data_IF_129786157443
#
_entry.id   IF_129786157443
#
_cell.length_a   1.000
_cell.length_b   1.000
_cell.length_c   1.000
_cell.angle_alpha   90.00
_cell.angle_beta   90.00
_cell.angle_gamma   90.00
#
_symmetry.space_group_name_H-M   'P 1'
#
loop_
_entity.id
_entity.type
_entity.pdbx_description
1 polymer ?
#
# COMPACT_ATOMS: atom_id res chain seq x y z
N UNK A 1 -4.00 22.95 21.18
CA UNK A 1 -3.63 22.24 22.40
C UNK A 1 -4.89 22.52 22.90
N UNK A 2 -6.18 21.27 22.54
CA UNK A 2 -7.15 21.04 23.28
C UNK A 2 -7.39 19.91 24.08
N UNK A 3 -7.20 19.88 25.42
CA UNK A 3 -7.09 19.41 26.81
C UNK A 3 -8.96 18.51 26.79
N UNK A 4 -8.57 17.35 26.10
CA UNK A 4 -10.11 16.61 26.55
C UNK A 4 -9.75 15.98 27.61
N UNK A 5 -10.92 15.97 28.77
CA UNK A 5 -10.46 14.94 30.44
C UNK A 5 -11.69 13.82 30.01
N UNK A 6 -11.61 12.55 30.09
CA UNK A 6 -12.53 11.92 30.17
C UNK A 6 -11.95 11.53 31.58
N UNK A 7 -13.22 11.74 32.12
CA UNK A 7 -13.95 11.00 33.65
C UNK A 7 -14.75 10.09 33.44
N UNK A 8 -14.19 8.75 33.71
CA UNK A 8 -15.01 7.24 33.78
C UNK A 8 -15.21 7.11 35.50
N UNK A 9 -16.94 6.91 35.66
CA UNK A 9 -16.69 6.00 36.90
C UNK A 9 -17.13 4.89 36.80
N UNK A 10 -16.09 4.14 37.65
CA UNK A 10 -16.13 2.78 38.09
C UNK A 10 -16.83 2.86 39.26
N UNK A 11 -18.07 1.67 39.00
CA UNK A 11 -19.27 1.20 39.75
C UNK A 11 -18.41 0.81 40.98
N UNK A 12 -18.72 1.46 42.39
CA UNK A 12 -18.37 1.11 44.14
C UNK A 12 -18.35 -0.82 43.97
N UNK A 13 -17.50 -1.05 44.87
CA UNK A 13 -17.23 -2.08 45.78
C UNK A 13 -17.74 -1.74 47.27
N UNK A 14 -18.95 -2.17 47.76
CA UNK A 14 -19.51 -1.67 49.24
C UNK A 14 -18.10 -2.38 50.29
N UNK A 15 -17.69 -1.40 50.41
CA UNK A 15 -16.90 -1.60 52.08
C UNK A 15 -15.76 -0.68 52.24
N UNK A 16 -16.01 0.85 52.83
CA UNK A 16 -15.97 1.72 53.68
C UNK A 16 -14.29 2.14 53.66
N UNK A 17 -13.57 1.56 52.65
CA UNK A 17 -12.33 2.90 52.61
C UNK A 17 -12.01 3.28 51.65
N UNK A 18 -11.42 5.27 51.66
CA UNK A 18 -11.52 5.89 50.63
C UNK A 18 -10.22 5.45 49.49
N UNK A 19 -10.12 5.15 48.48
CA UNK A 19 -9.21 4.92 47.67
C UNK A 19 -8.78 6.51 46.87
N UNK A 20 -7.62 6.78 46.82
CA UNK A 20 -6.72 8.16 46.18
C UNK A 20 -7.49 7.71 44.56
N UNK A 21 -8.26 8.91 43.96
CA UNK A 21 -8.56 8.93 43.17
C UNK A 21 -7.29 8.94 42.26
N UNK A 22 -6.38 8.23 41.41
CA UNK A 22 -5.76 8.19 40.46
C UNK A 22 -6.01 8.78 39.29
N UNK A 23 -6.05 10.20 38.79
CA UNK A 23 -6.74 11.08 37.45
C UNK A 23 -5.26 10.61 36.87
N UNK A 24 -5.79 9.82 36.07
CA UNK A 24 -4.50 9.66 34.40
C UNK A 24 -5.22 10.47 33.51
N UNK A 25 -4.47 11.65 33.42
CA UNK A 25 -4.26 12.48 32.02
C UNK A 25 -4.00 12.07 31.39
N UNK A 26 -4.47 11.15 30.57
CA UNK A 26 -3.69 11.10 29.25
C UNK A 26 -3.78 11.85 28.16
N UNK A 27 -2.34 12.70 28.29
CA UNK A 27 -2.42 13.95 27.60
C UNK A 27 -2.16 13.18 25.82
N UNK A 28 -2.85 13.63 25.11
CA UNK A 28 -3.28 13.56 23.50
C UNK A 28 -2.64 14.27 23.18
N UNK A 29 -1.72 14.82 22.34
CA UNK A 29 -0.81 15.71 21.85
C UNK A 29 -1.65 15.63 20.32
N UNK A 30 -2.40 16.26 20.21
CA UNK A 30 -2.80 16.63 18.24
C UNK A 30 -2.23 17.41 18.20
N UNK A 31 -1.21 17.16 17.74
CA UNK A 31 -0.31 17.99 16.90
C UNK A 31 -1.56 19.17 15.65
N UNK A 32 -1.50 20.25 15.48
CA UNK A 32 -2.31 21.05 14.82
C UNK A 32 -1.34 21.16 13.22
N UNK A 33 -2.09 20.88 12.44
CA UNK A 33 -1.25 20.91 10.95
C UNK A 33 -0.81 22.43 11.30
N UNK A 34 0.69 22.57 11.50
CA UNK A 34 1.22 23.81 11.65
C UNK A 34 0.72 24.88 10.55
N UNK A 35 -0.07 26.07 10.91
CA UNK A 35 -0.26 26.95 9.83
C UNK A 35 0.68 27.25 9.03
N UNK A 36 0.95 27.19 7.63
CA UNK A 36 1.75 27.21 6.64
C UNK A 36 2.03 28.85 6.32
N UNK A 37 3.13 29.60 7.15
CA UNK A 37 3.38 30.49 6.95
C UNK A 37 5.09 31.18 6.10
N UNK A 38 5.50 30.73 4.99
CA UNK A 38 6.41 30.82 5.09
C UNK A 38 7.13 29.92 3.38
N UNK A 39 6.99 30.38 2.21
CA UNK A 39 7.05 30.21 1.24
C UNK A 39 8.70 29.11 0.48
N UNK A 40 9.35 28.57 0.11
CA UNK A 40 10.52 28.44 -0.55
C UNK A 40 10.06 27.92 -1.55
N UNK A 41 10.68 28.66 -2.90
CA UNK A 41 11.38 27.99 -3.83
C UNK A 41 12.24 27.42 -4.36
N UNK A 42 12.58 26.27 -4.67
CA UNK A 42 13.98 25.69 -5.44
C UNK A 42 14.20 26.42 -6.88
N UNK A 43 15.59 26.74 -6.36
CA UNK A 43 16.30 27.46 -7.85
C UNK A 43 17.24 26.96 -7.94
N UNK A 44 18.40 26.53 -7.16
CA UNK A 44 19.50 25.38 -7.30
C UNK A 44 20.46 25.84 -8.42
N UNK A 45 20.73 27.07 -8.26
CA UNK A 45 21.33 28.20 -8.94
C UNK A 45 23.04 27.69 -8.95
N UNK A 46 23.71 27.28 -8.30
CA UNK A 46 24.73 27.40 -7.73
C UNK A 46 25.53 25.69 -7.36
N UNK A 47 25.05 24.89 -6.23
CA UNK A 47 25.23 23.54 -6.04
C UNK A 47 23.79 23.20 -5.80
N UNK A 48 23.54 21.78 -5.42
CA UNK A 48 22.40 21.08 -5.11
C UNK A 48 22.23 20.93 -3.93
N UNK A 49 22.96 21.85 -3.10
CA UNK A 49 22.71 21.70 -1.52
C UNK A 49 21.18 22.51 -0.88
N UNK A 50 20.69 21.59 -0.19
CA UNK A 50 19.22 21.92 0.65
C UNK A 50 19.71 23.32 1.31
N UNK A 51 20.91 22.72 2.04
CA UNK A 51 21.24 23.88 3.20
C UNK A 51 21.89 25.27 2.56
N UNK A 52 22.18 25.60 1.41
CA UNK A 52 22.50 27.01 0.66
C UNK A 52 21.79 27.44 0.04
N UNK A 53 21.48 28.35 1.17
CA UNK A 53 20.34 29.64 1.28
C UNK A 53 20.06 30.15 -0.44
N UNK A 54 21.12 30.27 -0.83
CA UNK A 54 20.87 30.88 -2.04
C UNK A 54 20.42 29.81 -3.24
N UNK A 55 19.79 29.13 -3.11
CA UNK A 55 19.60 28.04 -3.63
C UNK A 55 17.85 27.87 -3.40
N UNK A 56 17.34 29.41 -2.76
CA UNK A 56 15.86 29.02 -2.30
C UNK A 56 15.39 30.63 -2.65
N UNK A 57 14.63 30.94 -3.43
CA UNK A 57 13.77 31.97 -3.58
C UNK A 57 12.67 32.04 -2.10
N UNK A 58 12.49 33.16 -1.47
CA UNK A 58 11.81 32.97 -0.47
C UNK A 58 10.96 34.28 -0.44
N UNK A 59 9.86 33.80 -0.07
CA UNK A 59 8.63 35.06 -0.06
C UNK A 59 8.00 34.72 1.91
N UNK A 60 7.76 35.95 2.56
CA UNK A 60 8.89 37.46 2.35
C UNK A 60 10.48 37.19 3.03
N UNK A 61 11.58 37.14 1.89
CA UNK A 61 12.81 38.16 2.51
C UNK A 61 13.81 36.60 2.60
N UNK A 62 14.59 37.21 1.83
CA UNK A 62 15.82 36.18 1.88
C UNK A 62 17.37 35.94 2.78
N UNK A 63 17.52 34.48 3.25
CA UNK A 63 18.66 33.95 3.74
C UNK A 63 18.29 32.95 4.44
N UNK A 64 17.22 32.43 4.44
CA UNK A 64 17.20 31.04 4.93
C UNK A 64 17.05 29.90 4.37
N UNK A 65 16.89 28.62 4.78
CA UNK A 65 16.61 27.72 4.52
C UNK A 65 15.49 26.45 4.76
N UNK A 66 14.66 26.11 4.33
CA UNK A 66 13.36 25.65 4.64
C UNK A 66 13.41 24.55 5.72
N UNK A 67 13.69 24.48 6.97
CA UNK A 67 13.74 23.62 8.35
C UNK A 67 12.76 23.61 9.23
N UNK A 68 11.22 23.96 8.94
CA UNK A 68 10.71 24.05 10.09
C UNK A 68 8.94 23.86 9.27
N UNK A 69 8.32 23.00 10.25
CA UNK A 69 7.27 22.78 10.09
C UNK A 69 5.89 23.31 9.72
N UNK A 70 6.43 24.61 9.01
CA UNK A 70 5.50 26.04 9.30
C UNK A 70 6.45 26.23 7.56
N UNK A 71 7.25 26.24 7.13
CA UNK A 71 7.53 26.12 6.09
C UNK A 71 6.86 25.26 4.51
N UNK A 72 6.46 25.71 3.84
CA UNK A 72 6.49 25.12 2.21
C UNK A 72 7.44 25.32 1.56
N UNK A 73 7.45 23.66 0.81
CA UNK A 73 8.26 23.75 -0.51
C UNK A 73 7.79 23.37 -1.52
N UNK A 74 8.06 24.25 -2.66
CA UNK A 74 8.09 24.41 -3.87
C UNK A 74 9.45 23.82 -4.42
N UNK A 75 8.78 22.76 -5.76
CA UNK A 75 10.51 22.73 -6.27
C UNK A 75 9.37 22.95 -7.86
N UNK A 76 9.81 23.86 -8.69
CA UNK A 76 9.48 23.72 -9.91
C UNK A 76 10.27 23.60 -11.43
N UNK A 77 9.88 24.08 -12.22
CA UNK A 77 10.75 23.68 -13.63
C UNK A 77 11.41 24.82 -13.89
N UNK A 78 11.87 25.86 -13.18
CA UNK A 78 12.55 26.97 -13.18
C UNK A 78 13.80 27.03 -12.88
N UNK A 79 14.17 25.80 -12.08
CA UNK A 79 15.18 25.55 -11.12
C UNK A 79 16.31 25.02 -12.17
N UNK A 80 17.67 25.42 -11.63
CA UNK A 80 18.50 25.15 -13.08
C UNK A 80 19.67 23.64 -12.18
N UNK A 81 19.09 23.04 -11.33
CA UNK A 81 19.87 21.81 -10.71
C UNK A 81 18.07 20.72 -10.14
N UNK A 82 17.93 19.83 -10.59
CA UNK A 82 16.73 18.97 -10.52
C UNK A 82 17.11 17.79 -9.76
N UNK A 83 18.53 18.15 -8.75
CA UNK A 83 19.04 17.26 -7.92
C UNK A 83 18.48 17.71 -6.67
N UNK A 84 18.79 17.54 -5.72
CA UNK A 84 18.88 18.23 -4.56
C UNK A 84 19.42 17.06 -3.57
N UNK A 85 20.01 17.58 -2.53
CA UNK A 85 21.37 16.97 -1.87
C UNK A 85 20.84 17.92 -0.63
N UNK A 86 20.46 16.42 0.63
CA UNK A 86 20.67 16.99 2.10
C UNK A 86 21.74 17.21 2.71
N UNK A 87 22.75 16.79 2.48
CA UNK A 87 24.08 16.38 3.02
C UNK A 87 23.73 16.50 4.20
N UNK A 88 23.78 14.96 4.16
CA UNK A 88 23.15 14.21 6.20
C UNK A 88 22.70 15.23 7.21
N UNK A 89 21.59 15.88 6.56
CA UNK A 89 20.84 16.72 7.86
C UNK A 89 19.65 16.30 7.21
N UNK A 90 18.84 16.31 8.67
CA UNK A 90 17.04 16.12 8.77
C UNK A 90 16.53 17.41 8.23
N UNK A 91 15.33 17.48 7.41
CA UNK A 91 14.46 18.32 6.64
C UNK A 91 13.36 18.06 7.33
N UNK A 92 12.94 19.27 7.89
CA UNK A 92 11.85 19.60 8.55
C UNK A 92 10.63 20.29 7.89
N UNK A 93 9.84 20.52 7.02
CA UNK A 93 8.60 20.93 6.40
C UNK A 93 7.72 20.39 6.82
N UNK A 94 6.47 21.70 7.05
CA UNK A 94 5.39 21.57 6.60
C UNK A 94 4.16 21.12 5.19
N UNK A 95 5.24 20.84 3.96
CA UNK A 95 4.79 20.74 2.46
C UNK A 95 5.28 20.63 1.63
N UNK A 96 5.55 20.06 1.06
CA UNK A 96 6.27 19.73 0.09
C UNK A 96 5.58 19.62 -1.48
N UNK A 97 5.90 20.56 -2.39
CA UNK A 97 5.02 20.36 -3.88
C UNK A 97 6.23 20.74 -4.87
N UNK A 98 5.60 19.63 -5.91
CA UNK A 98 6.76 19.62 -7.23
C UNK A 98 5.89 20.02 -8.55
N UNK A 99 5.52 21.38 -8.89
CA UNK A 99 5.22 21.87 -9.99
C UNK A 99 6.06 21.87 -11.08
N UNK A 100 6.00 20.64 -11.82
CA UNK A 100 6.75 20.18 -12.66
C UNK A 100 6.10 21.04 -14.20
N UNK A 101 5.98 21.75 -14.86
CA UNK A 101 5.33 22.05 -15.33
C UNK A 101 5.93 21.71 -17.62
N UNK A 102 6.98 21.02 -17.01
CA UNK A 102 7.94 20.59 -18.37
C UNK A 102 8.69 19.18 -17.87
N UNK A 103 8.94 18.23 -19.16
CA UNK A 103 9.58 16.70 -18.63
C UNK A 103 10.61 16.65 -18.00
N UNK A 104 10.45 17.29 -16.61
CA UNK A 104 11.96 17.38 -16.14
C UNK A 104 11.52 16.65 -14.45
N UNK A 105 12.89 16.06 -14.56
CA UNK A 105 12.34 14.90 -12.95
C UNK A 105 12.89 15.86 -12.00
N UNK A 106 12.78 15.67 -10.47
CA UNK A 106 13.83 15.62 -9.50
C UNK A 106 13.95 14.09 -8.98
N UNK A 107 15.81 14.43 -8.70
CA UNK A 107 16.06 13.69 -7.78
C UNK A 107 16.55 14.11 -6.32
N UNK A 108 16.18 14.01 -5.13
CA UNK A 108 16.00 14.26 -3.83
C UNK A 108 17.33 12.74 -3.16
N UNK A 109 17.96 13.13 -2.51
CA UNK A 109 19.04 11.90 -2.39
C UNK A 109 20.25 12.81 -0.70
N UNK A 110 21.11 12.32 -0.76
CA UNK A 110 22.07 12.72 0.56
C UNK A 110 23.29 11.80 -0.54
N UNK A 111 24.18 12.89 -0.65
CA UNK A 111 25.45 12.60 -0.93
C UNK A 111 26.28 11.95 0.17
N UNK A 112 26.18 11.96 1.22
CA UNK A 112 26.52 11.17 2.57
C UNK A 112 25.42 10.07 3.34
N UNK A 113 25.41 9.38 3.60
CA UNK A 113 24.39 8.30 3.82
C UNK A 113 23.45 9.17 5.15
N UNK A 114 22.34 8.44 5.67
CA UNK A 114 21.55 9.00 6.36
C UNK A 114 20.75 10.20 6.33
N UNK A 115 20.35 10.97 5.19
CA UNK A 115 19.91 12.12 5.38
C UNK A 115 18.26 12.04 5.80
N UNK A 116 17.18 12.92 6.15
CA UNK A 116 16.00 12.63 6.38
C UNK A 116 15.66 13.89 5.98
N UNK A 117 13.93 13.35 5.50
CA UNK A 117 13.09 14.29 5.55
C UNK A 117 12.07 13.86 5.83
N UNK A 118 11.57 14.67 6.63
CA UNK A 118 10.26 14.60 7.77
C UNK A 118 8.66 16.03 7.08
N UNK A 119 8.14 15.48 6.53
CA UNK A 119 7.65 16.59 5.73
C UNK A 119 5.48 16.18 6.90
N UNK A 120 5.17 17.31 7.36
CA UNK A 120 3.97 17.66 7.88
C UNK A 120 2.77 18.01 7.16
N UNK A 121 2.63 17.50 6.10
CA UNK A 121 1.41 18.02 4.74
C UNK A 121 1.65 16.91 3.77
N UNK A 122 0.99 17.36 2.83
CA UNK A 122 0.52 16.55 1.24
C UNK A 122 1.94 16.75 0.67
N UNK A 123 2.04 15.77 0.04
CA UNK A 123 3.26 15.03 -1.02
C UNK A 123 2.50 15.42 -2.37
N UNK A 124 2.95 16.71 -3.24
CA UNK A 124 1.86 16.89 -4.25
C UNK A 124 2.67 16.85 -5.40
N UNK A 125 2.43 16.51 -6.29
CA UNK A 125 3.11 16.58 -7.83
C UNK A 125 1.63 16.39 -8.90
N UNK A 126 0.81 17.79 -9.05
CA UNK A 126 0.20 17.99 -9.65
C UNK A 126 0.23 17.35 -11.61
N UNK A 127 2.17 17.43 -11.84
CA UNK A 127 2.34 17.36 -13.06
C UNK A 127 2.83 15.99 -13.20
N UNK A 128 2.91 15.44 -14.86
CA UNK A 128 3.10 14.14 -15.42
C UNK A 128 4.63 13.96 -15.03
N UNK A 129 5.49 13.95 -13.89
CA UNK A 129 6.60 14.14 -14.41
C UNK A 129 7.24 13.40 -12.91
N UNK A 130 8.08 12.31 -13.43
CA UNK A 130 8.71 11.79 -11.93
C UNK A 130 9.83 12.28 -11.02
N UNK A 131 9.49 12.29 -9.55
CA UNK A 131 9.79 12.35 -8.70
C UNK A 131 10.54 11.26 -7.90
N UNK A 132 12.09 11.29 -7.63
CA UNK A 132 12.92 9.89 -7.22
C UNK A 132 13.17 10.19 -5.85
N UNK A 133 13.34 9.96 -4.55
CA UNK A 133 13.32 10.14 -3.42
C UNK A 133 14.58 8.77 -3.46
N UNK A 134 15.86 8.75 -3.22
CA UNK A 134 17.00 8.13 -3.64
C UNK A 134 17.13 7.11 -2.46
N UNK A 135 17.90 6.10 -2.25
CA UNK A 135 17.80 5.32 -1.31
C UNK A 135 18.94 5.93 -0.54
N UNK A 136 19.43 6.86 -0.49
CA UNK A 136 20.24 7.32 0.65
C UNK A 136 19.61 8.25 1.62
N UNK A 137 18.19 8.54 1.77
CA UNK A 137 17.89 9.04 2.76
C UNK A 137 16.32 8.19 3.11
N UNK A 138 15.96 8.90 4.18
CA UNK A 138 14.49 8.11 4.52
C UNK A 138 13.46 9.24 4.59
N UNK A 139 12.56 9.06 4.35
CA UNK A 139 10.97 10.02 4.42
C UNK A 139 10.21 9.69 5.22
N UNK A 140 9.95 10.72 5.98
CA UNK A 140 8.85 10.85 7.04
C UNK A 140 7.72 11.36 6.52
N UNK A 141 6.79 10.95 6.85
CA UNK A 141 5.23 11.81 6.48
C UNK A 141 4.67 11.95 8.51
N UNK A 142 5.45 12.83 9.10
CA UNK A 142 4.50 13.26 10.64
C UNK A 142 3.36 14.07 10.56
N UNK A 143 2.27 13.72 9.62
CA UNK A 143 1.19 14.78 9.90
C UNK A 143 -0.10 13.92 9.74
N UNK A 144 -0.74 14.25 11.01
CA UNK A 144 -1.79 14.11 12.33
C UNK A 144 -3.23 13.71 10.65
N UNK A 145 -3.60 12.57 10.31
CA UNK A 145 -4.48 12.14 9.52
C UNK A 145 -4.04 11.52 8.32
N UNK A 146 -4.89 11.51 7.56
CA UNK A 146 -4.71 10.96 6.02
C UNK A 146 -3.97 11.28 4.93
N UNK A 147 -2.72 10.43 4.91
CA UNK A 147 -1.89 11.48 3.98
C UNK A 147 -2.30 10.80 2.40
N UNK A 148 -2.38 12.00 1.69
CA UNK A 148 -2.86 12.05 0.09
C UNK A 148 -1.33 12.43 -0.75
N UNK A 149 -0.94 11.21 -1.54
CA UNK A 149 -0.03 11.19 -2.64
C UNK A 149 -0.64 11.59 -3.62
N UNK A 150 -0.74 12.82 -3.49
CA UNK A 150 -1.56 13.46 -5.12
C UNK A 150 -0.38 13.53 -6.10
N UNK A 151 -0.16 12.43 -6.86
CA UNK A 151 0.78 12.01 -8.38
C UNK A 151 0.11 12.07 -9.28
N UNK A 152 -0.84 12.58 -9.54
CA UNK A 152 -1.63 12.40 -10.88
C UNK A 152 -1.06 13.87 -11.13
N UNK A 153 -0.59 14.00 -12.89
CA UNK A 153 -0.43 12.30 -13.90
C UNK A 153 0.58 12.09 -13.40
N UNK A 154 1.71 12.27 -12.24
CA UNK A 154 3.08 12.36 -12.40
C UNK A 154 3.37 10.61 -11.66
N UNK A 155 4.50 10.31 -11.31
CA UNK A 155 5.03 9.30 -10.65
C UNK A 155 6.31 9.16 -9.92
N UNK A 156 5.58 8.74 -8.25
CA UNK A 156 6.65 9.07 -7.56
C UNK A 156 7.14 8.25 -7.42
N UNK A 157 8.71 7.75 -7.34
CA UNK A 157 9.52 6.54 -6.83
C UNK A 157 10.02 6.52 -5.44
N UNK A 158 9.58 5.91 -4.53
CA UNK A 158 10.56 6.31 -2.93
C UNK A 158 11.25 4.83 -3.30
N UNK A 159 12.90 5.13 -3.64
CA UNK A 159 14.12 4.26 -3.29
C UNK A 159 14.62 4.02 -1.71
N UNK A 160 13.69 5.27 -0.64
CA UNK A 160 13.64 5.00 0.12
C UNK A 160 13.14 4.25 1.52
N UNK A 161 13.49 4.25 2.28
CA UNK A 161 12.18 4.06 3.45
C UNK A 161 11.24 5.34 3.88
N UNK A 162 9.74 4.63 3.41
CA UNK A 162 8.74 5.14 4.27
C UNK A 162 8.37 5.62 5.16
N UNK A 163 8.22 6.35 6.02
CA UNK A 163 7.67 5.93 7.79
C UNK A 163 6.75 7.30 8.28
N UNK A 164 6.83 7.26 9.50
CA UNK A 164 5.88 8.17 10.09
C UNK A 164 5.01 7.73 10.91
N UNK A 165 4.29 9.01 11.05
CA UNK A 165 2.77 8.66 12.40
C UNK A 165 1.89 9.22 11.24
N UNK A 166 1.12 8.05 9.94
CA UNK A 166 0.56 8.51 9.22
C UNK A 166 -0.99 7.88 9.75
N UNK A 167 -2.02 9.07 10.05
CA UNK A 167 -3.04 8.88 10.44
C UNK A 167 -3.92 7.91 10.03
N UNK A 168 -3.77 6.49 10.32
CA UNK A 168 -4.02 4.85 9.54
C UNK A 168 -4.19 4.82 7.97
N UNK A 169 -4.16 5.93 7.67
CA UNK A 169 -4.66 5.59 6.07
C UNK A 169 -3.19 6.50 5.09
N UNK A 170 -3.39 5.85 3.36
CA UNK A 170 -2.56 6.84 2.96
C UNK A 170 -3.59 6.19 1.57
N UNK A 171 -3.72 7.35 1.30
CA UNK A 171 -4.81 7.82 0.05
C UNK A 171 -3.58 7.97 -1.43
N UNK A 172 -3.56 6.97 -2.54
CA UNK A 172 -3.31 7.12 -3.90
C UNK A 172 -3.61 7.79 -4.68
N UNK A 173 -3.42 8.88 -6.09
CA UNK A 173 -5.06 9.58 -6.85
C UNK A 173 -3.92 9.57 -8.20
N UNK A 174 -2.45 9.03 -8.05
CA UNK A 174 -1.49 8.69 -9.18
C UNK A 174 -0.67 7.73 -9.01
N UNK A 175 0.48 7.94 -10.22
CA UNK A 175 1.53 6.38 -9.81
C UNK A 175 2.31 7.03 -8.84
N UNK A 176 2.89 5.97 -7.99
CA UNK A 176 3.96 5.32 -7.10
C UNK A 176 4.53 4.24 -7.52
N UNK A 177 5.98 4.35 -6.80
CA UNK A 177 7.01 3.03 -6.57
C UNK A 177 7.87 2.63 -5.04
N UNK A 178 7.21 1.89 -4.77
CA UNK A 178 7.44 1.49 -3.06
C UNK A 178 9.00 0.55 -3.25
N UNK A 179 10.02 1.14 -3.36
CA UNK A 179 10.98 0.40 -3.45
C UNK A 179 11.98 -0.49 -2.20
N UNK A 180 11.76 0.10 -1.24
CA UNK A 180 12.38 0.00 -0.19
C UNK A 180 10.91 -0.28 1.28
N UNK A 181 11.52 -1.33 2.66
CA UNK A 181 11.04 -1.46 3.12
C UNK A 181 10.55 -0.05 4.08
N UNK A 182 8.89 -0.11 4.49
CA UNK A 182 8.23 0.78 5.05
C UNK A 182 7.37 0.35 5.90
N UNK A 183 7.09 1.27 7.37
CA UNK A 183 6.68 0.58 8.23
C UNK A 183 5.49 1.03 8.60
N UNK A 184 4.79 1.36 7.02
CA UNK A 184 3.44 1.37 7.22
C UNK A 184 2.20 0.09 7.48
N UNK A 185 1.26 0.24 8.05
CA UNK A 185 0.41 -0.68 8.49
C UNK A 185 -0.68 0.18 9.06
N UNK A 186 -1.45 0.75 7.92
CA UNK A 186 -2.55 1.23 8.04
C UNK A 186 -3.40 0.82 6.47
N UNK A 187 -4.25 1.36 6.33
CA UNK A 187 -5.08 1.47 5.25
C UNK A 187 -4.33 2.03 3.70
N UNK A 188 -4.15 1.51 2.63
CA UNK A 188 -3.50 1.81 1.40
C UNK A 188 -4.18 1.97 0.19
N UNK A 189 -4.90 3.02 0.15
CA UNK A 189 -5.89 3.57 -0.91
C UNK A 189 -5.85 4.02 -2.15
N UNK A 190 -5.81 3.01 -3.19
CA UNK A 190 -5.37 3.38 -4.83
C UNK A 190 -6.29 3.33 -5.44
N UNK A 191 -6.78 4.96 -5.82
CA UNK A 191 -7.81 5.40 -6.62
C UNK A 191 -7.90 5.51 -7.94
N UNK A 192 -9.79 5.30 -8.46
CA UNK A 192 -9.49 5.29 -10.23
C UNK A 192 -8.05 5.82 -10.62
N UNK A 193 -7.67 5.02 -11.43
CA UNK A 193 -6.39 5.71 -12.57
C UNK A 193 -4.91 5.66 -11.75
N UNK A 194 -4.79 5.06 -10.33
CA UNK A 194 -3.67 5.43 -9.74
C UNK A 194 -2.81 4.16 -9.71
N UNK A 195 -1.97 3.77 -10.00
CA UNK A 195 -1.24 2.95 -9.95
C UNK A 195 0.07 2.99 -9.04
N UNK A 196 0.10 1.95 -8.48
CA UNK A 196 0.44 1.78 -6.91
C UNK A 196 2.20 -0.05 -7.69
N UNK A 197 3.15 0.53 -7.65
CA UNK A 197 4.44 -0.61 -8.03
C UNK A 197 4.86 -0.74 -6.18
N UNK A 198 4.98 -2.24 -6.17
CA UNK A 198 5.80 -2.56 -4.99
C UNK A 198 7.31 -3.13 -5.54
N UNK A 199 8.21 -2.47 -5.03
CA UNK A 199 9.61 -3.18 -5.55
C UNK A 199 10.01 -4.19 -4.02
N UNK A 200 9.93 -4.10 -3.23
CA UNK A 200 10.18 -4.67 -1.86
C UNK A 200 9.06 -5.26 -1.46
N UNK A 201 9.33 -6.40 -0.73
CA UNK A 201 8.68 -7.35 0.14
C UNK A 201 7.88 -6.80 1.27
N UNK A 202 8.56 -5.59 1.80
CA UNK A 202 8.35 -5.12 3.16
C UNK A 202 7.56 -3.64 2.60
N UNK A 203 6.94 -3.32 1.43
CA UNK A 203 6.99 -1.98 0.78
C UNK A 203 5.31 -1.65 1.28
N UNK A 204 4.35 -2.63 2.06
CA UNK A 204 3.13 -2.44 2.20
C UNK A 204 2.89 -4.07 3.65
N UNK A 205 3.59 -4.10 4.14
CA UNK A 205 3.88 -5.27 5.00
C UNK A 205 2.57 -4.97 6.23
N UNK A 206 1.73 -5.77 6.06
CA UNK A 206 0.64 -5.87 7.25
C UNK A 206 -0.22 -4.91 7.34
N UNK A 207 -0.33 -3.71 6.13
CA UNK A 207 -1.27 -2.59 5.53
C UNK A 207 -2.79 -3.64 5.32
N UNK A 208 -3.71 -3.06 5.35
CA UNK A 208 -4.85 -2.67 4.49
C UNK A 208 -5.17 -2.29 3.14
N UNK A 209 -4.74 -3.24 2.19
CA UNK A 209 -4.95 -2.67 0.61
C UNK A 209 -6.22 -2.61 0.29
N UNK A 210 -7.02 -2.08 -0.73
CA UNK A 210 -7.86 -1.36 -1.26
C UNK A 210 -7.57 -0.44 -2.12
N UNK A 211 -7.94 -1.31 -3.92
CA UNK A 211 -7.62 -0.61 -4.89
C UNK A 211 -9.41 -0.56 -5.46
N UNK A 212 -9.86 0.68 -5.50
CA UNK A 212 -10.61 1.33 -6.31
C UNK A 212 -10.74 0.80 -7.49
N UNK A 213 -12.12 0.97 -8.33
CA UNK A 213 -12.33 0.65 -9.69
C UNK A 213 -11.41 1.46 -10.30
N UNK A 214 -10.86 0.94 -11.34
CA UNK A 214 -9.67 1.75 -11.92
C UNK A 214 -8.59 2.00 -11.28
N UNK A 215 -8.52 1.85 -10.59
CA UNK A 215 -6.89 1.73 -9.74
C UNK A 215 -6.60 0.31 -10.09
N UNK A 216 -4.71 0.14 -10.18
CA UNK A 216 -4.25 -1.14 -10.31
C UNK A 216 -2.81 -1.06 -9.21
N UNK A 217 -2.53 -2.38 -8.82
CA UNK A 217 -1.55 -2.59 -7.94
C UNK A 217 -0.74 -3.48 -8.59
N UNK A 218 0.86 -3.34 -8.97
CA UNK A 218 1.83 -4.40 -9.29
C UNK A 218 2.65 -4.52 -8.35
N UNK A 219 3.52 -5.66 -8.98
CA UNK A 219 4.63 -5.87 -8.26
C UNK A 219 5.97 -6.20 -9.23
N UNK A 220 7.01 -5.65 -8.85
CA UNK A 220 7.88 -5.33 -9.31
C UNK A 220 8.89 -6.81 -10.16
N UNK A 221 8.78 -7.30 -11.80
CA UNK A 221 9.05 -8.05 -11.64
C UNK A 221 9.78 -9.38 -11.37
N UNK A 222 10.75 -8.78 -10.15
CA UNK A 222 11.72 -9.70 -9.83
C UNK A 222 11.72 -9.84 -8.53
N UNK A 223 10.81 -11.48 -8.13
CA UNK A 223 11.02 -11.93 -6.38
C UNK A 223 10.09 -11.59 -5.49
N UNK A 224 9.72 -10.57 -5.28
CA UNK A 224 8.69 -9.15 -4.91
C UNK A 224 7.89 -10.41 -3.84
N UNK A 225 7.72 -10.61 -2.43
CA UNK A 225 6.94 -11.67 -1.85
C UNK A 225 6.19 -10.58 -0.78
N UNK A 226 5.47 -9.47 -1.37
CA UNK A 226 4.61 -8.86 -0.12
C UNK A 226 3.67 -9.47 0.89
N UNK A 227 3.24 -8.78 1.74
CA UNK A 227 2.24 -9.57 2.82
C UNK A 227 1.56 -8.20 3.25
N UNK A 228 0.24 -8.45 2.84
CA UNK A 228 -0.89 -7.38 3.27
C UNK A 228 -1.87 -8.35 4.73
N UNK A 229 -2.14 -7.16 4.87
CA UNK A 229 -3.41 -7.62 6.39
C UNK A 229 -4.64 -8.28 5.42
N UNK A 230 -5.14 -6.96 4.70
CA UNK A 230 -6.10 -7.27 4.00
C UNK A 230 -5.54 -6.75 2.03
N UNK A 231 -6.98 -7.21 1.50
CA UNK A 231 -6.81 -6.94 -0.27
C UNK A 231 -8.06 -6.77 -0.74
N UNK A 232 -8.91 -5.63 -0.84
CA UNK A 232 -10.42 -5.59 -1.17
C UNK A 232 -10.08 -4.78 -2.22
N UNK A 233 -11.46 -4.48 -2.85
CA UNK A 233 -12.22 -4.01 -3.90
C UNK A 233 -12.15 -4.39 -5.17
N UNK A 234 -12.51 -3.25 -6.56
CA UNK A 234 -12.83 -3.55 -7.46
C UNK A 234 -11.73 -3.91 -8.71
N UNK A 235 -10.65 -2.90 -8.17
CA UNK A 235 -9.35 -2.85 -9.09
C UNK A 235 -8.26 -4.19 -9.40
N UNK A 236 -7.32 -3.94 -10.52
CA UNK A 236 -6.64 -4.51 -11.22
C UNK A 236 -5.45 -4.82 -9.84
N UNK A 237 -4.87 -6.17 -9.98
CA UNK A 237 -4.01 -7.01 -9.30
C UNK A 237 -2.83 -7.76 -10.16
N UNK A 238 -1.99 -6.98 -10.71
CA UNK A 238 -0.45 -8.15 -11.25
C UNK A 238 0.37 -8.62 -10.31
N UNK A 239 0.37 -9.92 -10.64
CA UNK A 239 1.10 -10.70 -10.17
C UNK A 239 2.21 -11.20 -11.06
N UNK A 240 3.19 -10.83 -11.13
CA UNK A 240 4.66 -11.54 -12.06
C UNK A 240 4.99 -12.89 -11.77
N UNK A 241 5.44 -13.73 -12.57
CA UNK A 241 5.60 -14.82 -12.84
C UNK A 241 6.51 -15.32 -11.42
N UNK A 242 6.23 -16.11 -10.82
CA UNK A 242 7.02 -17.11 -10.02
C UNK A 242 7.22 -15.59 -8.55
N UNK A 243 6.11 -14.65 -8.95
CA UNK A 243 5.95 -14.07 -7.50
C UNK A 243 4.90 -14.64 -6.36
N UNK A 244 5.03 -14.23 -4.96
CA UNK A 244 4.66 -14.71 -4.32
C UNK A 244 3.19 -13.57 -3.52
N UNK A 245 2.29 -13.81 -3.59
CA UNK A 245 1.45 -12.77 -2.62
C UNK A 245 1.47 -13.63 -1.45
N UNK A 246 1.28 -12.86 -0.16
CA UNK A 246 0.67 -13.23 1.33
C UNK A 246 -0.46 -12.64 1.31
N UNK A 247 -1.95 -12.50 1.28
CA UNK A 247 -2.99 -12.00 2.62
C UNK A 247 -3.29 -12.63 3.60
N UNK A 248 -3.09 -12.06 4.78
CA UNK A 248 -3.56 -12.39 5.95
C UNK A 248 -2.98 -11.93 6.95
N UNK A 249 -3.47 -11.52 8.08
CA UNK A 249 -2.72 -11.55 9.98
C UNK A 249 -4.24 -11.76 10.42
N UNK A 250 -3.73 -11.51 12.15
CA UNK A 250 -4.16 -11.56 13.55
C UNK A 250 -5.85 -10.77 13.35
N UNK A 251 -5.88 -10.12 12.50
CA UNK A 251 -7.55 -8.96 12.38
C UNK A 251 -7.90 -8.89 10.86
N UNK A 252 -8.65 -9.48 9.92
CA UNK A 252 -9.07 -9.68 8.89
C UNK A 252 -10.16 -8.51 8.84
N UNK A 253 -10.43 -7.36 8.73
CA UNK A 253 -11.23 -6.27 8.82
C UNK A 253 -12.13 -6.00 8.05
N UNK A 254 -13.22 -5.96 7.84
CA UNK A 254 -14.68 -5.91 6.56
C UNK A 254 -14.34 -4.35 6.28
N UNK A 255 -14.56 -4.55 5.28
CA UNK A 255 -15.20 -5.62 3.91
C UNK A 255 -13.84 -6.55 3.34
N UNK A 256 -13.90 -8.02 3.24
CA UNK A 256 -12.90 -8.62 2.94
C UNK A 256 -13.22 -9.24 1.25
N UNK A 257 -14.12 -8.29 0.49
CA UNK A 257 -14.11 -9.11 -1.02
C UNK A 257 -13.50 -7.89 -1.89
N UNK A 258 -12.89 -9.07 -1.99
CA UNK A 258 -11.92 -8.31 -3.91
C UNK A 258 -12.26 -8.99 -5.02
N UNK A 259 -13.05 -7.89 -5.86
CA UNK A 259 -14.15 -8.14 -6.79
C UNK A 259 -12.87 -8.02 -7.76
N UNK A 260 -11.93 -7.11 -7.64
CA UNK A 260 -10.93 -7.13 -8.78
C UNK A 260 -10.61 -8.09 -9.77
N UNK A 261 -9.81 -7.95 -11.09
CA UNK A 261 -9.59 -9.37 -11.55
C UNK A 261 -7.84 -9.51 -10.92
N UNK A 262 -7.46 -10.60 -10.56
CA UNK A 262 -6.12 -10.81 -10.19
C UNK A 262 -5.34 -11.73 -11.72
N UNK A 263 -4.61 -10.99 -12.11
CA UNK A 263 -3.61 -11.39 -13.27
C UNK A 263 -2.24 -11.75 -12.59
N UNK A 264 -2.13 -13.11 -13.13
CA UNK A 264 -0.84 -13.64 -12.68
C UNK A 264 -0.09 -14.38 -13.65
N UNK A 265 1.39 -14.40 -13.45
CA UNK A 265 2.16 -15.18 -13.88
C UNK A 265 2.01 -16.58 -13.53
N UNK A 266 2.76 -17.40 -14.96
CA UNK A 266 2.57 -18.72 -14.60
C UNK A 266 3.38 -19.24 -12.96
N UNK A 267 3.80 -19.97 -12.03
CA UNK A 267 4.60 -20.98 -10.77
C UNK A 267 4.34 -19.45 -9.98
N UNK A 268 3.86 -18.57 -10.30
CA UNK A 268 3.28 -17.74 -8.53
C UNK A 268 2.42 -18.09 -8.06
N UNK A 269 2.37 -17.73 -6.83
CA UNK A 269 1.89 -18.48 -5.54
C UNK A 269 0.88 -17.18 -4.76
N UNK A 270 0.01 -17.51 -4.31
CA UNK A 270 -1.02 -16.98 -3.40
C UNK A 270 -1.18 -17.83 -2.10
N UNK A 271 -0.32 -16.85 -0.97
CA UNK A 271 -0.65 -17.41 0.23
C UNK A 271 -1.67 -17.18 1.35
N UNK A 272 -3.15 -17.97 1.43
CA UNK A 272 -4.15 -16.97 2.34
C UNK A 272 -3.74 -17.43 4.21
N UNK A 273 -3.54 -16.74 4.77
CA UNK A 273 -3.70 -16.39 6.12
C UNK A 273 -4.56 -15.86 6.95
N UNK A 274 -4.63 -15.80 7.89
CA UNK A 274 -5.49 -15.35 9.19
C UNK A 274 -6.87 -15.73 9.28
N UNK A 275 -7.65 -15.81 10.20
CA UNK A 275 -9.12 -16.58 10.43
C UNK A 275 -10.00 -16.73 9.74
N UNK A 276 -9.90 -15.51 8.95
CA UNK A 276 -11.42 -14.69 8.35
C UNK A 276 -11.35 -15.26 6.95
N UNK A 277 -12.99 -15.44 6.27
CA UNK A 277 -12.86 -15.95 4.76
C UNK A 277 -12.45 -14.54 3.91
N UNK A 278 -11.73 -14.62 3.33
CA UNK A 278 -11.50 -13.97 1.65
C UNK A 278 -12.83 -13.58 0.92
N UNK A 279 -13.13 -13.14 0.22
CA UNK A 279 -13.85 -13.28 -1.06
C UNK A 279 -13.92 -13.18 -2.26
N UNK A 280 -13.30 -13.67 -3.43
CA UNK A 280 -13.07 -13.38 -5.05
C UNK A 280 -14.06 -13.72 -5.77
N UNK A 281 -14.41 -12.40 -6.27
CA UNK A 281 -15.73 -12.27 -6.89
C UNK A 281 -15.68 -11.94 -8.28
N UNK A 282 -14.79 -11.88 -9.22
CA UNK A 282 -14.16 -11.75 -10.58
C UNK A 282 -13.41 -13.16 -11.17
N UNK A 283 -13.26 -13.53 -12.36
CA UNK A 283 -12.96 -14.21 -13.07
C UNK A 283 -11.43 -13.84 -12.79
N UNK A 284 -10.31 -14.46 -11.96
CA UNK A 284 -8.98 -14.77 -11.92
C UNK A 284 -8.43 -15.43 -13.29
N UNK A 285 -7.15 -14.39 -13.63
CA UNK A 285 -6.35 -15.49 -14.58
C UNK A 285 -4.76 -15.73 -13.97
N UNK A 286 -5.20 -16.54 -13.09
CA UNK A 286 -4.47 -16.73 -11.93
C UNK A 286 -4.04 -18.66 -12.39
N UNK A 287 -3.04 -18.99 -12.79
CA UNK A 287 -2.47 -20.08 -13.30
C UNK A 287 -1.47 -20.75 -12.32
N UNK A 288 -1.42 -19.97 -10.94
CA UNK A 288 -0.30 -20.37 -10.46
C UNK A 288 -1.19 -21.48 -8.98
N UNK A 289 -0.08 -21.36 -8.25
CA UNK A 289 -1.04 -21.65 -6.84
C UNK A 289 -1.28 -21.30 -5.78
N UNK A 290 -2.73 -21.57 -5.46
CA UNK A 290 -3.53 -20.49 -3.87
C UNK A 290 -2.95 -21.76 -2.66
N UNK A 291 -2.36 -21.22 -1.66
CA UNK A 291 -2.13 -22.02 -0.48
C UNK A 291 -3.38 -21.21 0.61
N UNK A 292 -4.26 -22.15 1.16
CA UNK A 292 -5.14 -21.45 2.26
C UNK A 292 -4.51 -22.20 3.52
N UNK A 293 -3.51 -21.65 3.82
CA UNK A 293 -3.11 -21.86 5.52
C UNK A 293 -3.97 -21.54 6.48
N UNK A 294 -4.58 -20.67 6.17
CA UNK A 294 -5.55 -20.30 7.48
C UNK A 294 -7.10 -19.40 6.93
N UNK A 295 -8.21 -19.95 7.81
CA UNK A 295 -8.89 -18.84 7.46
C UNK A 295 -10.09 -19.96 6.09
N UNK A 296 -10.50 -19.14 5.39
CA UNK A 296 -11.20 -20.19 4.07
C UNK A 296 -10.77 -18.51 2.91
N UNK A 297 -10.93 -19.06 1.76
CA UNK A 297 -11.08 -18.63 0.35
C UNK A 297 -12.67 -18.98 -0.28
N UNK A 298 -13.60 -18.07 -0.68
CA UNK A 298 -15.13 -17.54 -1.07
C UNK A 298 -15.10 -17.50 -2.34
N UNK A 299 -15.00 -18.38 -3.17
CA UNK A 299 -15.10 -17.74 -4.68
C UNK A 299 -17.07 -17.54 -4.97
N UNK A 300 -17.06 -16.39 -5.76
CA UNK A 300 -18.42 -16.29 -5.66
C UNK A 300 -19.22 -16.79 -7.13
N UNK A 301 -18.26 -16.34 -8.63
CA UNK A 301 -18.15 -16.93 -9.90
C UNK A 301 -17.73 -18.43 -9.85
N UNK A 302 -18.36 -19.13 -10.94
CA UNK A 302 -17.57 -20.94 -11.19
C UNK A 302 -16.35 -20.69 -11.76
N UNK A 303 -15.65 -19.60 -12.45
CA UNK A 303 -14.56 -19.64 -12.80
C UNK A 303 -13.23 -18.80 -12.08
N UNK A 304 -13.61 -18.27 -10.66
CA UNK A 304 -13.20 -17.13 -10.19
C UNK A 304 -11.90 -18.00 -10.15
N UNK A 305 -11.55 -19.41 -9.74
CA UNK A 305 -10.16 -20.02 -9.68
C UNK A 305 -10.19 -21.21 -10.53
N UNK A 306 -10.36 -21.27 -11.99
CA UNK A 306 -10.16 -22.02 -12.92
C UNK A 306 -8.83 -22.42 -13.20
N UNK A 307 -8.09 -21.59 -12.95
CA UNK A 307 -6.84 -21.70 -13.84
C UNK A 307 -5.94 -22.29 -12.07
N UNK A 308 -6.61 -22.08 -11.52
CA UNK A 308 -5.71 -22.22 -10.18
C UNK A 308 -5.32 -23.83 -9.72
N UNK A 309 -4.03 -24.20 -9.32
CA UNK A 309 -4.04 -25.34 -7.70
C UNK A 309 -4.31 -24.61 -6.97
N UNK A 310 -5.55 -25.42 -6.30
CA UNK A 310 -5.84 -24.92 -5.07
C UNK A 310 -5.37 -25.93 -4.28
N UNK A 311 -4.17 -25.49 -2.90
CA UNK A 311 -3.69 -26.40 -2.01
C UNK A 311 -4.67 -25.81 -0.64
N UNK A 312 -5.50 -27.05 -0.14
CA UNK A 312 -6.34 -26.35 1.19
C UNK A 312 -5.25 -27.22 2.21
N UNK A 313 -4.66 -26.03 2.89
CA UNK A 313 -3.88 -26.88 3.74
C UNK A 313 -4.46 -26.39 5.38
N UNK A 314 -5.58 -26.09 5.36
CA UNK A 314 -6.79 -25.95 7.05
C UNK A 314 -8.01 -26.93 6.59
N UNK A 315 -8.55 -26.91 7.12
CA UNK A 315 -9.99 -27.79 7.31
C UNK A 315 -10.71 -26.41 6.75
N UNK A 316 -11.78 -26.89 5.78
CA UNK A 316 -12.51 -25.65 5.18
C UNK A 316 -12.17 -24.65 4.81
N UNK A 317 -10.77 -24.87 3.77
CA UNK A 317 -10.17 -23.75 3.38
C UNK A 317 -10.66 -23.04 2.73
N UNK A 318 -11.63 -23.99 1.60
CA UNK A 318 -12.61 -23.44 0.77
C UNK A 318 -13.88 -23.70 0.76
N UNK A 319 -14.58 -22.46 0.56
CA UNK A 319 -16.25 -22.39 1.10
C UNK A 319 -16.62 -22.18 0.14
N UNK A 320 -17.77 -23.14 -0.72
CA UNK A 320 -18.32 -22.70 -1.82
C UNK A 320 -19.73 -22.01 -1.37
N UNK A 321 -20.33 -21.04 -2.09
CA UNK A 321 -21.41 -20.70 -1.50
C UNK A 321 -22.54 -21.52 -2.78
N UNK A 322 -23.81 -22.29 -1.54
CA UNK A 322 -24.85 -22.82 -2.59
C UNK A 322 -25.26 -23.02 -3.52
N UNK A 323 -25.15 -22.10 -4.38
CA UNK A 323 -25.82 -21.76 -5.95
C UNK A 323 -24.40 -21.84 -6.99
N UNK A 324 -22.98 -22.09 -6.39
CA UNK A 324 -21.84 -21.84 -7.33
C UNK A 324 -21.24 -23.32 -7.33
N UNK A 325 -21.00 -23.85 -8.78
CA UNK A 325 -19.98 -24.64 -8.95
C UNK A 325 -18.73 -23.89 -8.94
N UNK A 326 -17.71 -24.84 -8.57
CA UNK A 326 -16.49 -23.68 -8.69
C UNK A 326 -15.82 -25.22 -9.87
N UNK A 327 -14.91 -24.40 -10.84
CA UNK A 327 -13.87 -25.16 -11.83
C UNK A 327 -12.23 -24.99 -10.83
N UNK A 328 -11.93 -25.91 -10.51
CA UNK A 328 -10.09 -25.64 -10.15
C UNK A 328 -9.62 -26.25 -11.31
N UNK A 329 -8.09 -25.32 -11.89
CA UNK A 329 -7.16 -25.84 -12.20
C UNK A 329 -6.44 -27.16 -11.29
N UNK A 330 -6.36 -27.01 -10.03
CA UNK A 330 -5.83 -28.14 -9.54
C UNK A 330 -6.71 -28.64 -8.26
N UNK A 331 -6.57 -29.65 -7.28
CA UNK A 331 -6.57 -29.88 -5.97
C UNK A 331 -5.44 -29.80 -5.29
N UNK A 332 -5.02 -29.46 -4.21
CA UNK A 332 -4.02 -30.26 -3.04
C UNK A 332 -4.38 -29.90 -1.82
N UNK A 333 -3.44 -30.38 -1.25
CA UNK A 333 -3.45 -29.94 0.29
C UNK A 333 -3.39 -31.22 1.60
N UNK A 334 -3.60 -31.00 2.25
CA UNK A 334 -3.99 -31.72 3.99
C UNK A 334 -5.12 -31.38 4.01
N UNK A 335 -5.90 -30.28 4.14
CA UNK A 335 -7.16 -30.11 4.74
C UNK A 335 -8.60 -30.97 4.42
N UNK A 336 -9.31 -30.87 5.25
CA UNK A 336 -10.73 -31.36 4.52
C UNK A 336 -11.63 -30.23 3.63
N UNK A 337 -11.59 -30.51 2.60
CA UNK A 337 -13.03 -29.61 1.65
C UNK A 337 -14.37 -30.31 2.36
N UNK A 338 -15.17 -29.21 2.95
CA UNK A 338 -16.65 -29.53 2.92
C UNK A 338 -17.44 -29.16 1.90
N UNK A 339 -18.24 -29.90 1.04
CA UNK A 339 -18.91 -29.80 -0.07
C UNK A 339 -20.32 -29.14 0.24
N UNK A 340 -20.86 -29.47 1.88
CA UNK A 340 -22.11 -29.37 2.16
C UNK A 340 -22.51 -30.37 2.12
N UNK A 341 -23.29 -30.42 2.98
CA UNK A 341 -24.68 -31.71 2.90
C UNK A 341 -26.36 -31.42 1.84
N UNK A 342 -26.31 -29.83 1.64
CA UNK A 342 -27.36 -29.77 1.21
C UNK A 342 -27.96 -28.84 -0.32
N UNK A 343 -25.99 -28.86 -0.96
CA UNK A 343 -26.04 -28.51 -2.04
C UNK A 343 -25.49 -29.32 -2.82
N UNK A 344 -25.76 -30.02 -4.56
CA UNK A 344 -24.60 -30.83 -5.05
C UNK A 344 -24.14 -29.37 -5.53
N UNK A 345 -22.83 -29.57 -5.43
CA UNK A 345 -21.35 -28.94 -6.22
C UNK A 345 -20.72 -29.85 -7.02
N UNK A 346 -20.88 -29.59 -8.35
CA UNK A 346 -19.59 -29.99 -8.99
C UNK A 346 -18.55 -29.06 -9.04
N UNK A 347 -17.04 -30.28 -8.63
CA UNK A 347 -16.60 -29.54 -8.29
C UNK A 347 -15.46 -30.65 -9.63
N UNK A 348 -15.09 -29.10 -10.63
CA UNK A 348 -14.02 -29.56 -11.74
C UNK A 348 -12.68 -29.80 -12.04
N UNK A 349 -12.28 -30.65 -11.80
CA UNK A 349 -10.27 -30.90 -11.67
C UNK A 349 -10.10 -31.23 -13.23
N UNK A 350 -9.06 -30.59 -14.07
CA UNK A 350 -8.91 -31.38 -15.56
C UNK A 350 -7.89 -32.35 -15.02
N UNK A 351 -8.07 -33.85 -15.49
CA UNK A 351 -7.53 -34.57 -15.80
C UNK A 351 -6.18 -34.51 -16.54
N UNK A 352 -5.28 -34.75 -15.82
CA UNK A 352 -3.59 -34.63 -16.46
C UNK A 352 -3.93 -35.56 -17.86
N UNK A 353 -3.78 -34.92 -19.23
CA UNK A 353 -4.21 -35.51 -19.82
C UNK A 353 -4.67 -35.46 -21.31
N UNK A 354 -6.17 -34.34 -21.13
CA UNK A 354 -7.02 -33.75 -22.05
C UNK A 354 -6.98 -33.15 -22.74
N UNK A 355 -5.57 -32.65 -23.13
CA UNK A 355 -5.41 -31.88 -24.34
C UNK A 355 -4.28 -32.78 -25.54
N UNK A 356 -4.90 -32.79 -26.80
CA UNK A 356 -4.75 -33.94 -27.49
C UNK A 356 -5.58 -35.22 -28.09
N UNK A 357 -6.82 -35.21 -27.81
CA UNK A 357 -7.42 -36.19 -29.46
C UNK A 357 -8.43 -35.07 -29.60
N UNK A 358 -7.33 -34.43 -31.03
CA UNK A 358 -8.15 -33.76 -31.88
C UNK A 358 -8.60 -35.09 -32.81
N UNK A 359 -9.77 -35.49 -33.38
CA UNK A 359 -9.84 -36.66 -34.20
C UNK A 359 -9.62 -36.06 -35.74
N UNK A 360 -8.45 -36.99 -36.26
CA UNK A 360 -8.46 -37.10 -37.50
C UNK A 360 -8.85 -38.20 -38.11
N UNK A 361 -10.18 -38.27 -38.08
CA UNK A 361 -11.30 -38.55 -38.69
C UNK A 361 -12.48 -37.95 -39.33
N UNK A 362 -12.46 -37.41 -40.74
CA UNK A 362 -13.29 -37.67 -41.80
C UNK A 362 -12.92 -35.86 -42.45
N UNK A 363 -11.97 -36.31 -43.28
CA UNK A 363 -11.92 -35.25 -44.39
C UNK A 363 -11.29 -36.30 -45.84
N UNK A 364 -11.77 -36.85 -46.37
CA UNK A 364 -11.88 -37.67 -47.94
C UNK A 364 -10.87 -38.47 -48.06
#
# INVERSE_FOLDING_TARGET
MRVQTFSRSLGWPANGHPLAFLAITLAISVAASAQVTQFFTWQGDNNNNWQNSANWGQTPGSGDVPDATNHQVRFDDTANRLNVDLNNNDRTVGKITFDLASNVSYLIRSSSQNGIVRNFGDLVSPDAHNVAFDASISYFQDSDGVWTLNTNPAYMVFNCAVGGAFGNSITLDGGVTLGAANTFSGDFLITSGATAVLGNDLSLQNANVWIESGGTLDLLLNGVSPKFMTLRGPGGFNLPVGATLTVGGTVFASPNTYSGVIVSGASSTLTKLGGATWQLSASNMFPGTINIDAGAIRPTLSDTLALATVSINTNNGLTLPAAVDATLGGLAGSGNLNIGATTTHILKVPRRGEEALVDHEHAM
#
